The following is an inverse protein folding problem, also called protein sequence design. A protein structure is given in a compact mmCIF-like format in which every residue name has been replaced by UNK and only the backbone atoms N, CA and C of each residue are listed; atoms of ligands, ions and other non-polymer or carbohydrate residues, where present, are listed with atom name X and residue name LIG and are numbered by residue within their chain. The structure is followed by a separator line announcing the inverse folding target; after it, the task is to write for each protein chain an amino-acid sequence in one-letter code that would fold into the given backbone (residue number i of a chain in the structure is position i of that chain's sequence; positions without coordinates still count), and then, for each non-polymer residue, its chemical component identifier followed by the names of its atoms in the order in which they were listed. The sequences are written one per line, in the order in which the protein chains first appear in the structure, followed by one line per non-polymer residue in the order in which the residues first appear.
data_IF_223346209041
#
_entry.id   IF_223346209041
#
_cell.length_a   1.000
_cell.length_b   1.000
_cell.length_c   1.000
_cell.angle_alpha   90.00
_cell.angle_beta   90.00
_cell.angle_gamma   90.00
#
_symmetry.space_group_name_H-M   'P 1'
#
loop_
_entity.id
_entity.type
_entity.pdbx_description
1 polymer ?
#
# COMPACT_ATOMS: atom_id res chain seq x y z
N UNK A 1 -2.27 3.03 39.25
CA UNK A 1 -2.48 2.27 38.46
C UNK A 1 -2.84 2.88 36.98
N UNK A 2 -2.17 3.59 35.92
CA UNK A 2 -2.59 4.25 34.63
C UNK A 2 -3.00 3.67 33.81
N UNK A 3 -4.66 3.38 33.35
CA UNK A 3 -4.68 2.25 32.21
C UNK A 3 -4.18 2.94 31.17
N UNK A 4 -3.57 2.84 30.45
CA UNK A 4 -3.10 2.51 29.11
C UNK A 4 -4.16 2.18 27.96
N UNK A 5 -5.44 3.02 27.55
CA UNK A 5 -5.57 2.69 26.53
C UNK A 5 -5.24 3.48 25.28
N UNK A 6 -5.44 2.24 24.44
CA UNK A 6 -5.30 2.36 23.05
C UNK A 6 -3.79 2.01 22.42
N UNK A 7 -4.05 1.21 21.70
CA UNK A 7 -3.67 1.44 20.00
C UNK A 7 -4.99 -0.10 19.33
N UNK A 8 -5.88 -0.02 19.36
CA UNK A 8 -6.78 -0.98 18.87
C UNK A 8 -7.21 0.22 17.52
N UNK A 9 -7.56 1.31 17.79
CA UNK A 9 -8.31 2.01 16.46
C UNK A 9 -7.70 1.74 14.85
N UNK A 10 -5.96 2.22 15.32
CA UNK A 10 -4.90 2.22 14.24
C UNK A 10 -4.83 0.60 13.41
N UNK A 11 -5.05 -0.11 13.54
CA UNK A 11 -5.17 -1.86 13.00
C UNK A 11 -6.38 -1.74 12.23
N UNK A 12 -7.58 -1.23 12.38
CA UNK A 12 -9.03 -1.66 12.07
C UNK A 12 -8.40 -0.36 10.61
N UNK A 13 -8.18 0.73 11.22
CA UNK A 13 -8.20 1.32 9.83
C UNK A 13 -6.82 0.93 8.42
N UNK A 14 -5.98 0.33 8.98
CA UNK A 14 -5.00 -0.05 8.13
C UNK A 14 -5.33 -1.42 7.12
N UNK A 15 -6.45 -2.19 8.29
CA UNK A 15 -7.14 -3.28 7.40
C UNK A 15 -8.26 -3.39 6.29
N UNK A 16 -8.62 -2.21 7.07
CA UNK A 16 -9.56 -2.23 5.83
C UNK A 16 -9.24 -1.40 4.65
N UNK A 17 -8.07 -0.64 4.44
CA UNK A 17 -7.55 0.52 3.37
C UNK A 17 -6.96 -0.73 2.57
N UNK A 18 -6.12 -1.72 3.42
CA UNK A 18 -5.30 -2.73 2.54
C UNK A 18 -6.40 -3.39 2.15
N UNK A 19 -7.77 -3.62 1.92
CA UNK A 19 -8.75 -4.71 1.55
C UNK A 19 -9.43 -3.82 -0.01
N UNK A 20 -9.27 -2.54 -0.33
CA UNK A 20 -10.06 -1.50 -0.73
C UNK A 20 -8.89 -1.52 -1.88
N UNK A 21 -7.52 -1.65 -2.12
CA UNK A 21 -6.37 -1.80 -3.13
C UNK A 21 -6.41 -3.01 -3.73
N UNK A 22 -6.85 -3.67 -3.46
CA UNK A 22 -6.21 -5.13 -4.11
C UNK A 22 -8.09 -4.98 -5.07
N UNK A 23 -8.99 -4.29 -5.12
CA UNK A 23 -10.13 -4.53 -5.97
C UNK A 23 -9.91 -4.41 -7.20
N UNK A 24 -9.04 -3.07 -7.70
CA UNK A 24 -8.97 -2.97 -8.91
C UNK A 24 -7.70 -3.36 -9.52
N UNK A 25 -6.92 -4.60 -9.14
CA UNK A 25 -5.73 -5.41 -9.97
C UNK A 25 -7.00 -6.45 -10.26
N UNK A 26 -8.06 -6.81 -9.91
CA UNK A 26 -8.16 -8.74 -10.27
C UNK A 26 -10.04 -8.24 -10.32
N UNK A 27 -10.64 -9.59 -10.77
CA UNK A 27 -11.40 -8.95 -11.54
C UNK A 27 -12.18 -10.78 -11.49
N UNK A 28 -14.14 -10.79 -10.76
CA UNK A 28 -14.37 -11.73 -10.88
C UNK A 28 -15.19 -12.36 -12.50
N UNK A 29 -15.99 -13.06 -12.51
CA UNK A 29 -17.27 -13.12 -13.70
C UNK A 29 -18.48 -12.39 -13.39
N UNK A 30 -18.75 -12.29 -14.66
CA UNK A 30 -20.14 -11.11 -14.01
C UNK A 30 -21.10 -11.43 -13.17
N UNK A 31 -21.40 -10.70 -11.91
CA UNK A 31 -22.42 -11.23 -11.29
C UNK A 31 -21.89 -11.53 -9.83
N UNK A 32 -20.37 -12.07 -10.15
CA UNK A 32 -19.77 -12.82 -9.05
C UNK A 32 -19.45 -11.69 -7.75
N UNK A 33 -18.89 -11.97 -6.67
CA UNK A 33 -18.07 -10.83 -6.02
C UNK A 33 -17.06 -11.40 -5.46
N UNK A 34 -16.36 -10.28 -5.34
CA UNK A 34 -14.63 -10.42 -5.10
C UNK A 34 -14.42 -10.20 -3.27
N UNK A 35 -14.00 -11.09 -2.97
CA UNK A 35 -13.14 -10.79 -1.47
C UNK A 35 -12.14 -11.37 -1.53
N UNK A 36 -11.27 -10.44 -0.94
CA UNK A 36 -9.76 -10.89 -0.79
C UNK A 36 -9.62 -10.74 -2.31
N UNK A 37 -8.57 -11.94 -2.85
CA UNK A 37 -8.41 -12.42 -3.72
C UNK A 37 -9.18 -13.72 -3.91
N UNK A 38 -10.13 -14.05 -3.81
CA UNK A 38 -11.15 -15.46 -4.00
C UNK A 38 -12.72 -14.19 -4.43
N UNK A 39 -13.24 -14.95 -5.71
CA UNK A 39 -14.66 -14.62 -6.76
C UNK A 39 -15.35 -15.57 -5.58
N UNK A 40 -16.57 -15.20 -5.43
CA UNK A 40 -17.36 -15.90 -4.76
C UNK A 40 -18.96 -15.65 -5.80
N UNK A 41 -19.70 -16.79 -6.56
CA UNK A 41 -20.50 -16.67 -7.47
C UNK A 41 -21.92 -17.39 -6.58
N UNK A 42 -22.88 -17.40 -6.68
CA UNK A 42 -23.96 -17.83 -6.23
C UNK A 42 -25.33 -17.74 -7.35
N UNK A 43 -25.71 -19.51 -7.16
CA UNK A 43 -26.67 -19.72 -7.63
C UNK A 43 -28.07 -20.15 -7.29
N UNK A 44 -29.09 -20.40 -7.40
CA UNK A 44 -30.35 -21.27 -6.90
C UNK A 44 -30.15 -22.50 -6.77
N UNK A 45 -30.50 -23.17 -6.09
CA UNK A 45 -30.57 -24.59 -5.82
C UNK A 45 -31.20 -25.49 -6.85
N UNK A 46 -31.11 -26.39 -7.27
CA UNK A 46 -31.97 -27.36 -7.72
C UNK A 46 -33.02 -28.72 -6.91
N UNK A 47 -33.87 -28.01 -6.89
CA UNK A 47 -34.97 -29.36 -6.04
C UNK A 47 -35.53 -30.58 -6.98
N UNK A 48 -34.78 -31.52 -6.70
CA UNK A 48 -35.67 -32.52 -7.66
C UNK A 48 -36.64 -33.47 -6.44
N UNK A 49 -37.36 -34.27 -6.61
CA UNK A 49 -37.68 -35.05 -5.83
C UNK A 49 -37.74 -36.41 -6.18
N UNK A 50 -37.01 -37.62 -5.55
CA UNK A 50 -36.57 -39.32 -5.62
C UNK A 50 -37.91 -39.66 -5.12
N UNK A 51 -38.91 -40.57 -5.29
CA UNK A 51 -39.45 -41.70 -5.19
C UNK A 51 -38.28 -42.78 -5.50
N UNK A 52 -38.63 -44.18 -4.20
CA UNK A 52 -38.26 -45.69 -4.59
C UNK A 52 -39.29 -46.34 -5.71
N UNK A 53 -38.38 -47.23 -6.30
CA UNK A 53 -39.52 -48.40 -6.34
C UNK A 53 -40.44 -48.23 -7.71
N UNK A 54 -39.95 -47.49 -8.95
CA UNK A 54 -40.36 -46.85 -10.31
C UNK A 54 -41.92 -45.79 -10.05
N UNK A 55 -41.67 -45.55 -8.74
CA UNK A 55 -43.15 -44.48 -8.25
C UNK A 55 -42.41 -43.03 -8.42
N UNK A 56 -43.58 -42.44 -8.72
CA UNK A 56 -42.94 -41.06 -9.41
C UNK A 56 -43.99 -39.30 -8.61
N UNK A 57 -43.18 -38.72 -8.14
CA UNK A 57 -43.72 -37.39 -7.50
C UNK A 57 -43.87 -36.48 -8.16
N UNK A 58 -45.19 -35.54 -8.43
CA UNK A 58 -45.48 -34.03 -8.85
C UNK A 58 -45.08 -33.43 -7.92
N UNK A 59 -43.97 -32.23 -8.11
CA UNK A 59 -43.70 -31.36 -6.79
C UNK A 59 -43.69 -31.49 -5.74
N UNK A 60 -43.12 -32.54 -5.05
CA UNK A 60 -42.85 -33.12 -3.38
C UNK A 60 -44.36 -33.23 -3.02
N UNK A 61 -44.89 -33.74 -3.91
CA UNK A 61 -46.29 -34.88 -3.38
C UNK A 61 -46.41 -36.29 -3.24
N UNK A 62 -46.93 -36.99 -2.65
CA UNK A 62 -46.68 -37.87 -2.45
C UNK A 62 -46.34 -38.94 -3.81
N UNK A 63 -45.59 -39.79 -3.73
CA UNK A 63 -44.59 -41.04 -4.43
C UNK A 63 -45.67 -41.80 -4.96
N UNK A 64 -46.69 -41.82 -6.25
CA UNK A 64 -47.48 -42.12 -6.84
C UNK A 64 -46.82 -43.21 -8.07
N UNK A 65 -47.56 -44.22 -8.53
CA UNK A 65 -47.31 -45.50 -9.40
C UNK A 65 -48.73 -45.77 -9.66
N UNK A 66 -48.67 -46.02 -10.97
CA UNK A 66 -50.29 -47.15 -11.50
C UNK A 66 -49.78 -48.31 -10.91
N UNK A 67 -50.48 -49.35 -10.49
CA UNK A 67 -51.10 -50.74 -9.98
C UNK A 67 -50.35 -51.54 -11.01
N UNK A 68 -49.33 -52.72 -10.98
CA UNK A 68 -48.69 -53.13 -11.85
C UNK A 68 -48.19 -52.65 -12.86
N UNK A 69 -47.68 -51.39 -12.68
CA UNK A 69 -46.16 -50.44 -13.25
C UNK A 69 -44.90 -51.42 -14.07
N UNK A 70 -44.62 -52.61 -13.63
CA UNK A 70 -43.97 -53.30 -14.28
C UNK A 70 -44.84 -54.26 -15.34
N UNK A 71 -46.46 -54.29 -15.69
CA UNK A 71 -46.95 -54.65 -16.66
C UNK A 71 -47.91 -56.16 -15.99
N UNK A 72 -48.83 -56.16 -16.48
CA UNK A 72 -49.89 -56.51 -16.47
C UNK A 72 -51.10 -56.23 -16.22
N UNK A 73 -52.43 -56.72 -15.56
CA UNK A 73 -53.92 -56.12 -15.18
C UNK A 73 -53.90 -56.58 -13.95
N UNK A 74 -54.53 -55.36 -13.23
CA UNK A 74 -54.89 -55.45 -11.71
C UNK A 74 -55.73 -56.09 -11.32
N UNK A 75 -56.01 -56.74 -10.28
CA UNK A 75 -57.05 -57.84 -10.02
C UNK A 75 -57.61 -57.26 -8.79
N UNK A 76 -58.92 -56.40 -8.91
CA UNK A 76 -59.23 -55.82 -7.92
C UNK A 76 -59.93 -56.72 -6.65
N UNK A 77 -59.82 -55.94 -5.59
CA UNK A 77 -60.05 -57.12 -3.82
C UNK A 77 -62.19 -56.69 -4.57
N UNK A 78 -62.81 -56.14 -4.79
CA UNK A 78 -64.40 -55.67 -4.36
C UNK A 78 -64.71 -56.90 -4.67
N UNK A 79 -63.93 -58.28 -5.36
CA UNK A 79 -65.06 -59.32 -5.37
C UNK A 79 -64.40 -60.37 -4.60
N UNK A 80 -64.74 -60.96 -4.06
CA UNK A 80 -64.61 -62.26 -2.84
C UNK A 80 -64.02 -63.46 -3.38
N UNK A 81 -64.00 -63.58 -4.40
CA UNK A 81 -63.31 -64.74 -5.15
C UNK A 81 -62.46 -64.56 -5.99
N UNK A 82 -62.14 -63.53 -6.39
CA UNK A 82 -60.57 -62.74 -6.50
C UNK A 82 -59.27 -62.47 -5.93
N UNK A 83 -58.36 -62.84 -6.96
CA UNK A 83 -57.00 -62.74 -6.36
C UNK A 83 -56.58 -61.46 -5.89
N UNK A 84 -57.53 -60.44 -5.13
CA UNK A 84 -57.68 -59.01 -5.12
C UNK A 84 -56.08 -58.32 -4.37
N UNK A 85 -55.47 -57.67 -5.18
CA UNK A 85 -55.00 -56.63 -4.47
C UNK A 85 -53.20 -57.26 -5.64
N UNK A 86 -53.52 -58.15 -6.25
CA UNK A 86 -52.18 -58.76 -7.01
C UNK A 86 -52.64 -58.33 -8.80
N UNK A 87 -51.28 -58.46 -9.50
CA UNK A 87 -51.38 -58.51 -10.72
C UNK A 87 -50.78 -59.54 -11.35
N UNK A 88 -51.90 -59.67 -12.56
CA UNK A 88 -51.92 -60.68 -13.13
C UNK A 88 -51.29 -60.46 -14.51
N UNK A 89 -50.62 -61.38 -15.16
CA UNK A 89 -50.19 -61.45 -16.52
C UNK A 89 -49.85 -62.23 -17.53
N UNK A 90 -49.79 -62.50 -18.99
CA UNK A 90 -49.62 -63.54 -19.67
C UNK A 90 -51.43 -63.31 -20.18
N UNK A 91 -51.31 -64.57 -21.51
CA UNK A 91 -52.43 -64.62 -21.60
C UNK A 91 -53.89 -65.01 -20.87
N UNK A 92 -55.04 -64.73 -21.32
CA UNK A 92 -56.14 -65.13 -20.68
C UNK A 92 -57.60 -65.66 -21.34
N UNK A 93 -57.75 -66.20 -20.94
CA UNK A 93 -59.60 -66.88 -21.76
C UNK A 93 -60.52 -66.24 -20.67
N UNK A 94 -61.56 -66.33 -21.48
CA UNK A 94 -62.68 -65.86 -20.20
C UNK A 94 -62.85 -67.18 -19.43
N UNK A 95 -63.94 -66.61 -18.45
CA UNK A 95 -64.02 -67.43 -17.57
C UNK A 95 -65.20 -68.04 -17.21
N UNK A 96 -65.43 -70.02 -17.34
CA UNK A 96 -66.42 -70.71 -17.95
C UNK A 96 -67.08 -70.60 -16.48
N UNK A 97 -69.20 -70.40 -16.61
CA UNK A 97 -70.01 -70.44 -15.98
C UNK A 97 -69.94 -71.64 -15.11
N UNK A 98 -69.65 -71.74 -13.94
CA UNK A 98 -70.25 -73.13 -13.17
C UNK A 98 -70.99 -73.18 -12.13
N UNK A 99 -72.15 -73.10 -12.82
CA UNK A 99 -73.75 -73.13 -11.76
C UNK A 99 -74.18 -71.49 -11.77
N UNK A 100 -74.01 -71.04 -10.99
CA UNK A 100 -73.96 -69.63 -10.49
C UNK A 100 -72.97 -68.39 -10.17
N UNK A 101 -72.05 -69.43 -10.22
CA UNK A 101 -70.37 -68.35 -9.92
C UNK A 101 -69.50 -68.65 -11.45
N UNK A 102 -69.01 -67.60 -12.12
CA UNK A 102 -67.95 -67.66 -12.91
C UNK A 102 -66.47 -67.88 -12.00
N UNK A 103 -66.17 -69.03 -12.75
CA UNK A 103 -64.59 -69.00 -12.49
C UNK A 103 -64.11 -69.24 -13.33
N UNK A 104 -62.67 -69.66 -13.04
CA UNK A 104 -61.50 -70.59 -13.91
C UNK A 104 -60.87 -71.89 -13.36
N UNK A 105 -62.06 -72.68 -12.96
CA UNK A 105 -61.99 -73.99 -12.50
C UNK A 105 -62.11 -74.88 -13.56
N UNK A 106 -61.09 -75.95 -13.55
CA UNK A 106 -61.41 -76.77 -14.74
C UNK A 106 -61.78 -77.94 -14.26
N UNK A 107 -62.32 -78.08 -12.59
CA UNK A 107 -63.52 -78.93 -13.06
C UNK A 107 -64.97 -78.82 -13.35
N UNK A 108 -64.92 -77.28 -13.90
CA UNK A 108 -66.63 -77.26 -15.01
C UNK A 108 -66.32 -76.82 -16.16
N UNK A 109 -65.12 -77.52 -16.82
CA UNK A 109 -64.91 -76.80 -18.46
C UNK A 109 -63.85 -75.81 -18.69
N UNK A 110 -63.78 -75.00 -17.15
CA UNK A 110 -62.98 -73.69 -17.17
C UNK A 110 -61.59 -73.61 -17.55
N UNK A 111 -60.83 -72.58 -18.42
CA UNK A 111 -59.24 -72.42 -19.18
C UNK A 111 -58.56 -72.94 -17.91
N UNK A 112 -58.32 -72.96 -16.92
CA UNK A 112 -57.78 -73.12 -15.34
C UNK A 112 -56.91 -72.07 -15.43
N UNK A 113 -56.17 -71.59 -14.12
CA UNK A 113 -55.65 -70.14 -13.74
C UNK A 113 -56.10 -69.75 -13.25
N UNK A 114 -55.79 -68.43 -13.23
CA UNK A 114 -56.23 -67.78 -11.45
C UNK A 114 -57.18 -66.55 -12.11
N UNK A 115 -58.53 -66.40 -11.31
CA UNK A 115 -59.57 -65.50 -12.24
C UNK A 115 -58.92 -64.22 -11.27
N UNK A 116 -59.39 -63.52 -12.09
CA UNK A 116 -59.25 -61.69 -12.26
C UNK A 116 -60.22 -60.89 -12.51
N UNK A 117 -60.35 -60.12 -11.76
CA UNK A 117 -61.79 -59.02 -12.11
C UNK A 117 -61.06 -57.58 -12.39
N UNK A 118 -60.62 -57.44 -13.24
CA UNK A 118 -60.42 -56.06 -13.81
C UNK A 118 -61.21 -54.62 -13.56
N UNK A 119 -60.74 -53.80 -13.11
CA UNK A 119 -61.99 -52.98 -12.39
C UNK A 119 -61.96 -52.38 -13.92
N UNK A 120 -63.86 -52.00 -14.29
CA UNK A 120 -64.23 -51.79 -15.23
C UNK A 120 -63.72 -52.55 -16.77
N UNK A 121 -63.65 -54.01 -16.80
CA UNK A 121 -63.89 -54.87 -17.58
C UNK A 121 -63.86 -56.05 -17.31
N UNK A 122 -64.67 -57.10 -18.34
CA UNK A 122 -65.02 -58.10 -17.82
C UNK A 122 -64.33 -59.40 -17.08
N UNK A 123 -64.71 -60.32 -16.64
CA UNK A 123 -63.29 -61.69 -15.19
C UNK A 123 -63.13 -62.12 -16.64
N UNK A 124 -61.58 -62.57 -15.95
CA UNK A 124 -60.66 -63.26 -17.04
C UNK A 124 -60.03 -64.34 -16.08
N UNK A 125 -59.76 -65.43 -16.83
CA UNK A 125 -58.83 -66.10 -16.30
C UNK A 125 -56.90 -66.47 -16.54
N UNK A 126 -56.44 -65.56 -16.41
CA UNK A 126 -55.17 -66.00 -16.53
C UNK A 126 -54.13 -67.28 -16.16
N UNK A 127 -53.47 -67.93 -17.47
CA UNK A 127 -52.86 -69.06 -17.31
C UNK A 127 -51.70 -68.90 -16.93
N UNK A 128 -50.61 -67.38 -16.35
CA UNK A 128 -49.46 -67.65 -16.14
C UNK A 128 -49.59 -66.79 -14.68
N UNK A 129 -48.43 -67.20 -13.31
CA UNK A 129 -48.48 -66.72 -12.36
C UNK A 129 -48.57 -65.30 -11.74
N UNK A 130 -49.26 -65.07 -10.54
CA UNK A 130 -49.82 -64.57 -10.02
C UNK A 130 -48.62 -63.80 -9.19
N UNK A 131 -47.48 -63.05 -9.62
CA UNK A 131 -46.79 -63.28 -8.88
C UNK A 131 -45.95 -61.82 -8.12
N UNK A 132 -46.77 -60.73 -8.08
CA UNK A 132 -46.10 -59.42 -7.54
C UNK A 132 -47.52 -59.06 -6.87
N UNK A 133 -47.57 -57.81 -5.97
CA UNK A 133 -48.00 -57.50 -5.06
C UNK A 133 -48.31 -56.16 -6.32
N UNK A 134 -49.67 -56.01 -6.62
CA UNK A 134 -50.29 -54.37 -7.18
C UNK A 134 -48.72 -53.32 -6.77
N UNK A 135 -48.32 -53.47 -5.67
CA UNK A 135 -47.99 -51.87 -5.24
C UNK A 135 -46.54 -52.39 -4.31
N UNK A 136 -45.65 -52.79 -5.25
CA UNK A 136 -44.09 -53.30 -4.57
C UNK A 136 -43.92 -51.92 -3.75
N UNK A 137 -43.97 -52.03 -1.96
CA UNK A 137 -43.19 -50.88 -1.58
C UNK A 137 -44.68 -50.32 -1.12
N UNK A 138 -45.36 -50.15 -1.30
CA UNK A 138 -46.60 -49.27 -1.02
C UNK A 138 -47.82 -49.79 -1.03
N UNK A 139 -49.33 -49.15 -0.42
CA UNK A 139 -50.42 -49.62 -0.84
C UNK A 139 -51.15 -48.92 -1.34
N UNK A 140 -52.42 -49.97 -2.22
CA UNK A 140 -53.00 -49.10 -3.45
C UNK A 140 -54.04 -48.03 -2.53
N UNK A 141 -54.28 -47.18 -3.59
CA UNK A 141 -55.35 -46.39 -2.71
C UNK A 141 -56.89 -47.33 -2.76
N UNK A 142 -58.05 -46.64 -2.22
CA UNK A 142 -59.30 -47.05 -1.78
C UNK A 142 -59.98 -47.05 -3.58
N UNK A 143 -59.78 -46.53 -4.39
CA UNK A 143 -60.59 -46.43 -5.55
C UNK A 143 -59.37 -47.44 -6.32
N UNK A 144 -58.31 -48.07 -6.16
CA UNK A 144 -57.76 -49.20 -6.55
C UNK A 144 -56.84 -48.60 -7.95
N UNK A 145 -57.07 -47.23 -8.43
CA UNK A 145 -56.21 -46.62 -9.18
C UNK A 145 -55.29 -46.21 -9.24
N UNK A 146 -53.96 -46.12 -8.22
CA UNK A 146 -53.05 -45.80 -7.87
C UNK A 146 -52.62 -46.36 -6.87
N UNK A 147 -51.07 -46.80 -6.91
CA UNK A 147 -50.13 -47.37 -5.72
C UNK A 147 -49.82 -45.92 -5.35
N UNK A 148 -49.18 -46.05 -3.80
CA UNK A 148 -48.58 -44.46 -3.09
C UNK A 148 -47.42 -46.06 -2.75
N UNK A 149 -46.26 -45.00 -2.71
CA UNK A 149 -45.01 -45.51 -1.77
C UNK A 149 -45.30 -45.46 -0.35
N UNK A 150 -44.81 -46.45 0.33
CA UNK A 150 -44.65 -46.40 1.82
C UNK A 150 -43.27 -46.10 2.32
N UNK A 151 -42.61 -45.67 1.26
CA UNK A 151 -41.71 -44.48 1.33
C UNK A 151 -41.89 -42.90 1.25
N UNK A 152 -41.43 -42.23 2.22
CA UNK A 152 -41.84 -40.53 1.63
C UNK A 152 -40.70 -40.37 0.65
N UNK A 153 -41.59 -39.58 -0.25
CA UNK A 153 -40.53 -38.88 -1.22
C UNK A 153 -39.13 -38.25 -0.61
N UNK A 154 -38.40 -38.24 -1.42
CA UNK A 154 -36.61 -37.87 -0.99
C UNK A 154 -36.74 -35.97 -2.00
N UNK A 155 -36.67 -35.36 -0.90
CA UNK A 155 -35.85 -33.90 -1.35
C UNK A 155 -34.67 -33.97 -2.14
N UNK A 156 -33.91 -34.30 -2.90
CA UNK A 156 -32.39 -34.13 -3.62
C UNK A 156 -32.06 -32.62 -3.91
N UNK A 157 -31.61 -32.01 -3.46
CA UNK A 157 -30.98 -30.79 -3.52
C UNK A 157 -30.11 -31.11 -4.03
N UNK A 158 -29.25 -30.11 -5.60
CA UNK A 158 -28.49 -30.00 -6.23
C UNK A 158 -27.93 -29.16 -7.12
N UNK A 159 -26.77 -28.63 -7.46
CA UNK A 159 -26.39 -27.55 -8.31
C UNK A 159 -26.78 -27.79 -9.76
N UNK A 160 -27.39 -26.51 -10.85
CA UNK A 160 -27.54 -26.74 -11.98
C UNK A 160 -26.25 -27.08 -12.96
N UNK A 161 -25.24 -26.60 -12.17
CA UNK A 161 -23.29 -26.40 -12.31
C UNK A 161 -22.86 -27.55 -11.36
N UNK A 162 -22.14 -28.07 -11.92
CA UNK A 162 -21.57 -29.45 -11.25
C UNK A 162 -19.81 -28.58 -10.90
N UNK A 163 -19.83 -26.96 -10.59
CA UNK A 163 -18.96 -26.71 -10.15
C UNK A 163 -19.44 -25.80 -8.89
N UNK A 164 -20.34 -25.76 -8.77
CA UNK A 164 -21.27 -25.59 -7.62
C UNK A 164 -21.38 -26.23 -6.49
N UNK A 165 -21.57 -25.48 -5.32
CA UNK A 165 -21.54 -26.77 -4.27
C UNK A 165 -22.81 -26.32 -3.05
N UNK A 166 -23.96 -26.86 -2.72
CA UNK A 166 -25.12 -26.47 -1.96
C UNK A 166 -24.43 -25.78 -0.46
N UNK A 167 -24.89 -24.70 -0.55
CA UNK A 167 -24.50 -23.74 1.01
C UNK A 167 -25.61 -23.71 1.43
N UNK A 168 -25.94 -23.38 2.74
CA UNK A 168 -25.34 -24.17 3.49
C UNK A 168 -24.67 -25.67 3.02
N UNK A 169 -24.13 -26.03 3.63
CA UNK A 169 -24.28 -27.70 3.77
C UNK A 169 -25.24 -28.08 4.68
N UNK A 170 -26.28 -28.23 4.40
CA UNK A 170 -27.06 -28.63 5.55
C UNK A 170 -28.40 -29.67 4.54
N UNK A 171 -29.40 -30.47 5.43
CA UNK A 171 -30.60 -30.62 4.26
C UNK A 171 -31.22 -30.10 4.20
N UNK A 172 -31.21 -28.38 4.13
CA UNK A 172 -31.95 -27.50 3.37
C UNK A 172 -31.05 -26.44 2.85
N UNK A 173 -30.11 -26.50 1.53
CA UNK A 173 -29.41 -25.68 1.65
C UNK A 173 -30.41 -24.43 0.49
N UNK A 174 -29.86 -23.48 0.76
CA UNK A 174 -30.56 -22.16 0.34
C UNK A 174 -29.89 -21.85 -1.32
N UNK A 175 -29.04 -21.73 -1.26
CA UNK A 175 -27.90 -21.90 -2.63
C UNK A 175 -27.12 -22.45 -3.05
N UNK A 176 -26.55 -22.15 -4.29
CA UNK A 176 -25.27 -23.55 -4.69
C UNK A 176 -24.35 -22.19 -4.76
N UNK A 177 -22.96 -22.42 -4.47
CA UNK A 177 -21.94 -21.60 -3.96
C UNK A 177 -20.72 -22.04 -4.54
N UNK A 178 -20.27 -21.33 -5.50
CA UNK A 178 -18.63 -21.78 -5.57
C UNK A 178 -17.57 -20.17 -5.96
N UNK A 179 -16.77 -21.09 -4.88
CA UNK A 179 -15.41 -20.66 -4.91
C UNK A 179 -14.22 -20.29 -5.56
N UNK A 180 -13.40 -19.13 -6.29
CA UNK A 180 -12.83 -19.73 -7.28
C UNK A 180 -11.46 -18.20 -6.93
N UNK A 181 -10.21 -18.47 -7.24
CA UNK A 181 -9.45 -17.46 -7.71
C UNK A 181 -9.53 -16.30 -8.83
N UNK A 182 -9.49 -15.10 -8.28
CA UNK A 182 -10.00 -13.69 -9.26
C UNK A 182 -8.95 -13.93 -10.01
N UNK A 183 -9.38 -13.15 -11.31
CA UNK A 183 -8.64 -13.27 -12.74
C UNK A 183 -7.75 -11.44 -12.66
N UNK A 184 -6.74 -11.73 -12.72
CA UNK A 184 -5.56 -10.26 -12.85
C UNK A 184 -6.08 -9.77 -13.75
N UNK A 185 -6.37 -7.87 -14.04
CA UNK A 185 -6.66 -7.29 -14.78
C UNK A 185 -5.85 -6.95 -15.74
N UNK A 186 -5.96 -7.42 -17.41
CA UNK A 186 -5.03 -7.50 -17.88
C UNK A 186 -5.20 -6.24 -19.51
N UNK A 187 -6.19 -5.80 -19.13
CA UNK A 187 -6.56 -4.71 -20.13
C UNK A 187 -7.55 -3.40 -19.95
N UNK A 188 -7.73 -2.48 -20.38
CA UNK A 188 -8.64 -1.86 -20.66
C UNK A 188 -10.25 -2.39 -20.30
N UNK A 189 -10.34 -3.38 -21.28
CA UNK A 189 -11.64 -3.84 -21.05
C UNK A 189 -12.07 -4.60 -19.75
N UNK A 190 -11.11 -5.47 -19.38
CA UNK A 190 -11.69 -6.25 -18.09
C UNK A 190 -11.48 -5.22 -16.88
N UNK A 191 -10.44 -4.40 -17.01
CA UNK A 191 -10.92 -2.88 -16.01
C UNK A 191 -12.53 -2.59 -15.85
N UNK A 192 -12.96 -2.17 -17.34
CA UNK A 192 -14.17 -1.19 -17.67
C UNK A 192 -15.68 -2.22 -17.70
N UNK A 193 -15.31 -3.58 -18.05
CA UNK A 193 -16.44 -4.51 -18.04
C UNK A 193 -16.32 -5.44 -17.11
N UNK A 194 -15.33 -5.89 -16.46
CA UNK A 194 -15.57 -6.76 -15.34
C UNK A 194 -14.49 -6.63 -13.84
N UNK A 195 -14.57 -5.27 -13.75
CA UNK A 195 -14.15 -4.99 -12.34
C UNK A 195 -15.32 -4.80 -11.53
N UNK A 196 -16.61 -4.61 -11.98
CA UNK A 196 -18.01 -4.25 -10.86
C UNK A 196 -18.10 -4.81 -9.96
N UNK A 197 -17.58 -5.68 -9.70
CA UNK A 197 -18.16 -6.49 -8.48
C UNK A 197 -18.41 -5.95 -7.17
N UNK A 198 -17.86 -4.39 -7.26
CA UNK A 198 -18.26 -3.68 -6.25
C UNK A 198 -17.77 -1.98 -7.03
N UNK A 199 -18.79 -1.26 -6.70
CA UNK A 199 -18.53 0.22 -7.73
C UNK A 199 -17.60 0.46 -7.49
N UNK A 200 -16.55 1.40 -7.87
CA UNK A 200 -15.65 1.99 -7.98
C UNK A 200 -14.74 2.01 -8.61
N UNK A 201 -14.02 0.94 -9.68
CA UNK A 201 -12.80 1.28 -10.78
C UNK A 201 -13.05 1.79 -11.42
N UNK A 202 -12.12 2.87 -11.98
CA UNK A 202 -11.95 3.58 -13.36
C UNK A 202 -10.53 3.24 -13.88
N UNK A 203 -10.60 3.05 -15.13
CA UNK A 203 -9.36 2.58 -16.33
C UNK A 203 -8.84 4.62 -16.21
N UNK A 204 -7.32 4.13 -16.06
CA UNK A 204 -6.36 5.84 -16.21
C UNK A 204 -5.74 5.19 -17.32
N UNK A 205 -5.93 5.51 -18.62
CA UNK A 205 -5.21 5.38 -19.64
C UNK A 205 -3.84 6.04 -19.74
N UNK A 206 -3.78 7.38 -19.08
CA UNK A 206 -2.35 8.02 -19.34
C UNK A 206 -1.21 6.68 -18.37
N UNK A 207 -1.76 6.08 -17.55
CA UNK A 207 -0.71 5.34 -16.96
C UNK A 207 -1.06 3.65 -17.12
N UNK A 208 -2.07 3.56 -17.86
CA UNK A 208 -2.31 2.20 -18.31
C UNK A 208 -2.85 1.08 -16.73
N UNK A 209 -3.35 1.84 -16.23
CA UNK A 209 -3.82 0.93 -14.56
C UNK A 209 -5.51 1.62 -14.51
N UNK A 210 -5.95 0.30 -13.38
CA UNK A 210 -7.22 0.24 -13.41
C UNK A 210 -7.22 0.56 -11.75
N UNK A 211 -7.86 2.31 -11.57
CA UNK A 211 -7.70 2.15 -10.04
C UNK A 211 -8.94 2.38 -9.49
N UNK A 212 -9.19 3.10 -7.83
CA UNK A 212 -10.27 2.93 -7.59
C UNK A 212 -10.84 4.33 -7.37
N UNK A 213 -11.89 4.38 -7.71
CA UNK A 213 -12.82 6.01 -8.23
C UNK A 213 -12.96 6.49 -6.64
N UNK A 214 -13.34 5.89 -5.80
CA UNK A 214 -13.82 6.59 -4.12
C UNK A 214 -12.37 7.24 -3.77
N UNK A 215 -11.02 6.51 -4.18
CA UNK A 215 -9.71 7.17 -3.80
C UNK A 215 -9.48 8.36 -4.32
N UNK A 216 -9.28 8.09 -5.48
CA UNK A 216 -8.77 8.99 -6.50
C UNK A 216 -9.68 9.44 -8.06
N UNK A 217 -10.12 10.26 -7.68
CA UNK A 217 -11.36 10.73 -8.57
C UNK A 217 -10.72 11.11 -9.55
N UNK A 218 -9.55 11.62 -9.68
CA UNK A 218 -8.55 12.12 -11.12
C UNK A 218 -7.81 11.04 -11.20
N UNK A 219 -7.78 10.16 -12.47
CA UNK A 219 -6.60 9.47 -12.85
C UNK A 219 -5.41 10.35 -12.91
N UNK A 220 -3.99 9.53 -12.29
CA UNK A 220 -3.08 10.04 -12.38
C UNK A 220 -2.55 10.57 -13.55
N UNK A 221 -2.01 11.48 -13.73
CA UNK A 221 -1.29 11.49 -15.00
C UNK A 221 0.68 11.43 -15.24
N UNK A 222 1.08 10.76 -14.22
CA UNK A 222 2.27 10.64 -14.55
C UNK A 222 2.56 8.95 -13.13
N UNK A 223 3.45 8.13 -13.64
CA UNK A 223 3.92 6.96 -13.01
C UNK A 223 4.01 7.11 -11.20
N UNK A 224 4.66 8.50 -11.23
CA UNK A 224 5.07 8.45 -9.26
C UNK A 224 3.55 8.70 -8.92
N UNK A 225 2.85 9.52 -9.44
CA UNK A 225 1.26 9.78 -8.67
C UNK A 225 0.21 8.66 -7.99
N UNK A 226 0.51 8.79 -7.12
CA UNK A 226 -0.85 7.79 -5.95
C UNK A 226 -1.02 6.02 -6.36
N UNK A 227 0.04 5.61 -7.01
CA UNK A 227 -0.01 3.93 -6.98
C UNK A 227 0.91 3.22 -6.18
N UNK A 228 -0.08 2.46 -5.41
CA UNK A 228 0.33 1.84 -4.63
C UNK A 228 1.40 0.50 -5.26
N UNK A 229 2.42 -0.41 -4.75
CA UNK A 229 3.11 -1.13 -5.42
C UNK A 229 2.64 -1.95 -6.20
N UNK A 230 1.24 -2.75 -5.50
CA UNK A 230 0.33 -3.62 -6.29
C UNK A 230 -0.11 -3.03 -7.47
N UNK A 231 -0.50 -1.52 -7.91
CA UNK A 231 -0.62 -1.14 -9.00
C UNK A 231 0.47 -1.16 -10.67
N UNK A 232 1.73 -0.91 -9.83
CA UNK A 232 2.90 -0.84 -10.81
C UNK A 232 3.45 -2.30 -10.95
N UNK A 233 3.15 -3.28 -10.42
CA UNK A 233 3.45 -4.49 -10.86
C UNK A 233 2.35 -5.65 -12.11
N UNK A 234 1.31 -4.58 -12.27
CA UNK A 234 0.81 -5.44 -12.94
C UNK A 234 1.19 -5.33 -14.62
N UNK A 235 1.49 -6.24 -15.41
CA UNK A 235 1.86 -6.45 -16.41
C UNK A 235 1.92 -5.30 -17.79
N UNK A 236 0.74 -5.04 -17.24
CA UNK A 236 0.41 -3.86 -18.58
C UNK A 236 0.39 -2.40 -18.25
N UNK A 237 0.89 -1.95 -16.87
CA UNK A 237 1.44 -0.91 -16.44
C UNK A 237 2.54 0.05 -17.68
N UNK A 238 2.42 0.89 -17.85
CA UNK A 238 3.60 1.82 -18.55
C UNK A 238 4.33 2.36 -17.44
N UNK A 239 4.25 1.68 -15.95
CA UNK A 239 5.00 2.07 -14.94
C UNK A 239 5.38 0.49 -14.30
N UNK A 240 6.97 0.90 -13.63
CA UNK A 240 7.43 0.05 -12.51
C UNK A 240 7.62 0.08 -11.18
N UNK A 241 7.41 -0.62 -10.31
CA UNK A 241 7.54 -0.40 -9.30
C UNK A 241 9.14 -0.22 -8.66
N UNK A 242 9.40 0.84 -8.12
CA UNK A 242 10.60 0.49 -7.54
C UNK A 242 11.07 0.11 -5.99
N UNK A 243 10.85 -0.62 -6.13
CA UNK A 243 10.92 -1.58 -4.14
C UNK A 243 11.93 -0.68 -3.49
N UNK A 244 11.16 -0.29 -2.21
CA UNK A 244 12.28 0.03 -1.14
C UNK A 244 13.02 -0.95 -0.79
N UNK A 245 14.10 -0.32 -0.40
CA UNK A 245 15.32 -1.07 0.61
C UNK A 245 15.46 -0.72 1.26
N UNK A 246 14.71 -1.46 2.66
CA UNK A 246 14.89 -1.53 3.87
C UNK A 246 16.89 -0.50 4.15
N UNK A 247 16.18 0.15 5.05
CA UNK A 247 17.80 1.12 4.97
C UNK A 247 18.48 2.64 3.42
N UNK A 248 17.04 2.30 2.97
CA UNK A 248 17.34 3.59 1.64
C UNK A 248 18.44 3.15 0.69
N UNK A 249 19.20 2.49 0.43
CA UNK A 249 20.15 1.63 -0.75
C UNK A 249 19.47 0.96 -1.81
N UNK A 250 18.64 1.04 -2.87
CA UNK A 250 17.65 0.68 -3.53
C UNK A 250 17.00 0.87 -4.24
N UNK A 251 16.21 1.56 -3.68
CA UNK A 251 14.78 2.25 -3.92
C UNK A 251 14.17 3.03 -3.04
N UNK A 252 13.18 3.73 -3.45
CA UNK A 252 12.27 4.60 -2.55
C UNK A 252 11.12 4.58 -2.16
N UNK A 253 10.60 3.05 -2.69
CA UNK A 253 8.89 2.68 -2.87
C UNK A 253 7.89 3.17 -3.68
N UNK A 254 8.56 3.84 -4.71
CA UNK A 254 7.56 4.50 -5.87
C UNK A 254 7.78 3.89 -7.18
N UNK A 255 6.61 4.11 -7.87
CA UNK A 255 6.07 3.91 -9.56
C UNK A 255 7.01 4.74 -10.44
N UNK A 256 7.56 4.22 -11.57
CA UNK A 256 8.49 5.11 -12.23
C UNK A 256 8.14 4.84 -13.73
N UNK A 257 7.99 5.30 -14.77
CA UNK A 257 7.97 4.96 -15.74
C UNK A 257 8.77 4.06 -17.07
N UNK A 258 7.69 2.97 -17.52
CA UNK A 258 8.50 1.87 -17.86
C UNK A 258 8.59 1.96 -19.65
N UNK A 259 9.11 2.01 -20.18
CA UNK A 259 10.40 1.62 -20.22
C UNK A 259 11.44 3.15 -19.92
N UNK A 260 11.95 4.05 -19.38
CA UNK A 260 12.73 4.85 -19.50
C UNK A 260 13.05 5.37 -17.88
N UNK A 261 12.25 5.56 -16.82
CA UNK A 261 12.50 5.47 -15.12
C UNK A 261 13.47 5.22 -14.52
N UNK A 262 14.05 5.79 -14.19
CA UNK A 262 15.69 5.39 -13.21
C UNK A 262 14.52 5.30 -11.65
N UNK A 263 14.85 3.70 -11.38
CA UNK A 263 14.70 3.99 -9.92
C UNK A 263 15.86 4.65 -8.84
N UNK A 264 15.46 5.59 -8.29
CA UNK A 264 16.34 6.30 -7.25
C UNK A 264 16.95 5.33 -6.28
N UNK A 265 18.31 5.45 -6.07
CA UNK A 265 19.08 4.45 -5.41
C UNK A 265 18.72 4.58 -3.46
N UNK A 266 18.24 6.32 -3.22
CA UNK A 266 18.16 6.59 -2.01
C UNK A 266 17.19 8.02 -2.10
N UNK A 267 16.38 8.74 -1.09
CA UNK A 267 15.75 9.39 -0.87
C UNK A 267 16.81 10.92 -1.32
N UNK A 268 17.73 11.07 -1.09
CA UNK A 268 18.21 12.11 -1.13
C UNK A 268 18.89 12.11 -2.97
N UNK A 269 18.16 11.20 -3.46
CA UNK A 269 19.00 11.10 -5.38
C UNK A 269 17.58 11.22 -6.07
N UNK A 270 16.49 11.46 -5.15
CA UNK A 270 15.14 11.79 -5.87
C UNK A 270 15.17 12.99 -5.45
N UNK A 271 15.50 13.59 -4.86
CA UNK A 271 16.00 15.46 -4.97
C UNK A 271 16.49 15.70 -6.20
N UNK A 272 17.18 15.70 -6.90
CA UNK A 272 17.60 15.92 -8.68
C UNK A 272 16.40 15.69 -9.63
N UNK A 273 15.20 15.05 -9.62
CA UNK A 273 14.25 14.92 -10.47
C UNK A 273 13.11 16.41 -10.44
N UNK A 274 13.01 16.75 -11.38
CA UNK A 274 12.43 17.84 -11.31
C UNK A 274 10.92 17.76 -11.29
N UNK A 275 10.30 16.72 -10.40
CA UNK A 275 9.01 16.46 -9.74
C UNK A 275 9.35 15.96 -8.61
N UNK A 276 10.58 16.14 -7.91
CA UNK A 276 11.26 16.12 -6.69
C UNK A 276 10.18 15.63 -5.90
N UNK A 277 9.72 16.84 -5.33
CA UNK A 277 8.15 17.29 -4.07
C UNK A 277 7.30 16.26 -4.16
N UNK A 278 6.85 15.51 -5.59
CA UNK A 278 5.49 14.80 -5.78
C UNK A 278 6.46 14.00 -5.39
N UNK A 279 7.36 13.26 -6.20
CA UNK A 279 7.95 12.20 -6.31
C UNK A 279 8.18 11.48 -4.70
N UNK A 280 8.60 12.19 -3.73
CA UNK A 280 9.23 12.22 -2.16
C UNK A 280 7.85 12.38 -1.15
N UNK A 281 7.02 13.33 -1.87
CA UNK A 281 5.38 12.93 -0.95
C UNK A 281 4.89 11.98 -1.53
N UNK A 282 5.03 11.10 -2.59
CA UNK A 282 4.30 9.96 -2.79
C UNK A 282 5.17 8.50 -2.18
N UNK A 283 6.35 9.11 -1.48
CA UNK A 283 7.57 7.35 -1.14
C UNK A 283 6.58 7.52 0.38
N UNK A 284 6.35 5.97 0.59
CA UNK A 284 6.24 5.34 1.92
C UNK A 284 7.50 5.33 2.99
N UNK A 285 8.70 5.98 2.28
CA UNK A 285 10.27 6.18 3.21
C UNK A 285 10.88 7.31 2.73
N UNK A 286 10.19 8.16 2.09
CA UNK A 286 10.79 9.21 2.18
C UNK A 286 10.07 10.42 2.20
N UNK A 287 10.51 11.76 2.49
CA UNK A 287 9.67 12.97 2.99
C UNK A 287 10.11 13.92 1.85
N UNK A 288 8.99 15.01 1.89
CA UNK A 288 9.86 16.31 0.72
C UNK A 288 9.94 17.43 2.01
N UNK A 289 11.38 17.97 2.51
CA UNK A 289 11.73 18.84 2.83
C UNK A 289 11.19 20.52 2.21
N UNK A 290 10.11 21.21 1.76
CA UNK A 290 10.02 21.92 0.66
C UNK A 290 10.83 23.30 1.14
N UNK A 291 11.00 23.79 0.21
CA UNK A 291 12.04 25.14 -0.09
C UNK A 291 10.82 26.17 -0.05
N UNK A 292 11.12 26.88 1.52
CA UNK A 292 10.13 28.30 1.69
C UNK A 292 10.71 29.42 0.54
N UNK A 293 9.32 30.22 -0.33
CA UNK A 293 9.98 30.92 -0.51
C UNK A 293 9.53 32.26 0.51
N UNK A 294 10.92 32.68 0.42
CA UNK A 294 11.23 33.78 1.76
C UNK A 294 12.02 32.88 3.08
N UNK A 295 12.84 32.09 3.13
CA UNK A 295 13.50 31.71 4.11
C UNK A 295 13.29 30.82 5.18
N UNK A 296 11.77 30.74 5.21
CA UNK A 296 11.14 30.32 6.46
C UNK A 296 10.80 28.85 6.56
N UNK A 297 11.28 27.65 6.04
CA UNK A 297 10.81 26.53 5.70
C UNK A 297 12.04 25.71 4.81
N UNK A 298 11.87 24.48 4.89
CA UNK A 298 12.88 23.27 4.68
C UNK A 298 14.56 24.32 3.76
N UNK A 299 14.69 22.91 3.06
CA UNK A 299 15.92 23.42 2.18
C UNK A 299 15.61 22.81 0.82
N UNK A 300 14.42 22.20 0.21
CA UNK A 300 14.12 21.62 -0.94
C UNK A 300 14.83 20.55 -1.42
N UNK A 301 15.08 19.45 0.22
CA UNK A 301 15.34 18.14 -0.35
C UNK A 301 14.62 16.65 -0.38
N UNK A 302 14.71 15.78 -0.56
CA UNK A 302 14.01 14.37 -0.14
C UNK A 302 14.89 13.63 0.99
N UNK A 303 14.20 13.56 1.86
CA UNK A 303 14.72 13.09 2.98
C UNK A 303 14.31 11.38 3.59
N UNK A 304 14.99 10.61 3.96
CA UNK A 304 13.66 9.78 4.54
C UNK A 304 13.02 10.36 5.55
N UNK A 305 11.93 9.81 5.83
CA UNK A 305 10.98 9.55 6.75
C UNK A 305 11.10 10.09 8.24
N UNK A 306 12.22 9.53 8.63
CA UNK A 306 12.99 9.85 10.00
C UNK A 306 14.08 10.94 10.12
N UNK A 307 14.26 11.14 8.41
CA UNK A 307 15.62 12.19 8.56
C UNK A 307 15.37 13.66 9.02
N UNK A 308 15.96 14.34 9.27
CA UNK A 308 15.55 16.21 9.44
C UNK A 308 15.82 16.90 8.76
N UNK A 309 14.57 17.45 8.46
CA UNK A 309 14.56 18.68 7.43
C UNK A 309 14.75 20.19 7.84
N UNK A 310 15.94 20.08 7.36
CA UNK A 310 16.63 21.13 8.01
C UNK A 310 16.09 23.06 7.81
N UNK A 311 15.63 23.63 8.56
CA UNK A 311 14.91 25.02 8.02
C UNK A 311 15.54 26.06 7.34
N UNK A 312 16.67 25.77 7.50
CA UNK A 312 17.74 26.73 6.93
C UNK A 312 19.12 25.97 6.35
N UNK A 313 19.51 26.61 4.70
CA UNK A 313 20.97 25.99 4.69
C UNK A 313 21.61 25.90 5.54
N UNK A 314 21.72 26.93 6.36
CA UNK A 314 23.00 27.16 7.66
C UNK A 314 23.12 25.58 8.32
N UNK A 315 22.10 25.44 9.07
CA UNK A 315 21.75 23.85 9.95
C UNK A 315 21.92 23.09 9.00
N UNK A 316 21.65 22.69 7.65
CA UNK A 316 22.32 21.70 6.89
C UNK A 316 23.60 21.31 6.81
N UNK A 317 24.31 23.00 7.74
CA UNK A 317 26.17 22.33 7.52
C UNK A 317 26.63 21.24 8.31
N UNK A 318 25.87 20.82 9.31
CA UNK A 318 25.87 19.66 9.75
C UNK A 318 26.37 18.34 8.99
N UNK A 319 25.27 17.91 7.60
CA UNK A 319 25.41 16.78 6.94
C UNK A 319 25.48 17.65 5.33
N UNK A 320 26.97 17.64 5.05
CA UNK A 320 27.22 17.97 4.33
C UNK A 320 26.18 17.68 2.82
N UNK A 321 26.10 16.49 2.39
CA UNK A 321 26.04 15.59 1.48
C UNK A 321 23.79 15.78 0.87
N UNK A 322 22.84 16.49 2.47
CA UNK A 322 21.97 17.19 2.03
C UNK A 322 22.11 18.29 1.54
N UNK A 323 23.14 18.93 2.19
CA UNK A 323 23.05 20.62 1.63
C UNK A 323 23.79 20.32 -0.08
N UNK A 324 24.88 19.62 -0.27
CA UNK A 324 25.06 19.47 -1.75
C UNK A 324 24.05 18.90 -2.64
N UNK A 325 23.37 18.21 -1.92
CA UNK A 325 21.66 18.05 -3.03
C UNK A 325 20.44 18.98 -3.11
N UNK A 326 20.84 19.22 -2.01
CA UNK A 326 19.50 20.67 -1.83
C UNK A 326 19.81 21.58 -3.46
N UNK A 327 18.50 22.00 -3.43
CA UNK A 327 17.29 22.82 -4.44
C UNK A 327 17.75 24.13 -4.42
N UNK A 328 17.88 24.53 -2.90
CA UNK A 328 18.00 26.28 -2.58
C UNK A 328 19.17 26.34 -2.19
N UNK A 329 20.30 25.21 -1.67
CA UNK A 329 21.76 25.38 -0.63
C UNK A 329 22.51 24.71 -1.88
N UNK A 330 23.59 25.49 -1.48
CA UNK A 330 24.74 25.08 -2.18
C UNK A 330 25.91 24.66 -1.11
N UNK A 331 26.73 23.15 -0.72
CA UNK A 331 27.44 22.98 -0.20
C UNK A 331 29.15 23.73 -0.51
N UNK A 332 29.40 24.64 0.27
CA UNK A 332 31.07 25.57 0.19
C UNK A 332 32.15 23.99 0.63
N UNK A 333 32.42 23.31 0.02
CA UNK A 333 33.62 22.35 0.58
C UNK A 333 34.65 22.95 1.44
N UNK A 334 35.80 22.23 2.33
CA UNK A 334 36.63 22.81 3.22
C UNK A 334 37.60 22.56 1.85
N UNK A 335 37.99 22.00 0.85
CA UNK A 335 38.87 22.27 -0.24
C UNK A 335 38.95 23.02 -0.72
N UNK A 336 37.71 23.82 -1.11
CA UNK A 336 37.86 25.07 -1.84
C UNK A 336 37.41 26.28 -0.90
N UNK A 337 37.00 26.00 0.30
CA UNK A 337 36.16 27.13 1.11
C UNK A 337 36.33 26.28 2.58
N UNK A 338 35.45 27.34 3.32
CA UNK A 338 35.04 27.44 4.65
C UNK A 338 34.26 26.27 5.35
N UNK A 339 33.80 25.15 4.70
CA UNK A 339 33.20 24.22 4.80
C UNK A 339 31.57 24.30 5.59
N UNK A 340 30.69 25.58 4.77
CA UNK A 340 29.63 25.30 5.21
C UNK A 340 28.10 25.25 4.14
N UNK A 341 26.83 25.10 4.71
CA UNK A 341 25.90 24.91 3.76
C UNK A 341 25.55 26.44 3.41
N UNK A 342 25.18 27.35 2.31
CA UNK A 342 24.87 28.07 2.17
C UNK A 342 23.95 28.20 0.64
N UNK A 343 22.69 29.39 0.74
CA UNK A 343 21.89 29.89 -0.60
C UNK A 343 22.68 29.82 -1.72
N UNK A 344 22.02 28.99 -2.73
CA UNK A 344 22.56 29.04 -4.23
C UNK A 344 23.16 30.56 -4.72
N UNK A 345 22.53 31.64 -4.04
CA UNK A 345 22.85 33.16 -4.80
C UNK A 345 24.17 33.35 -3.28
N UNK A 346 24.62 32.54 -2.34
CA UNK A 346 25.94 32.91 -1.58
C UNK A 346 26.99 32.89 -2.40
N UNK A 347 27.87 33.29 -1.79
CA UNK A 347 29.22 33.34 -1.86
C UNK A 347 30.29 32.22 -1.18
N UNK A 348 30.39 31.21 -1.80
CA UNK A 348 31.46 30.58 -0.89
C UNK A 348 32.94 31.24 -1.02
N UNK A 349 33.28 31.33 0.51
CA UNK A 349 34.36 31.92 0.81
C UNK A 349 35.52 31.21 1.09
N UNK A 350 36.69 31.33 0.08
CA UNK A 350 37.92 30.30 0.22
C UNK A 350 38.55 30.04 1.19
N UNK A 351 38.92 30.81 2.25
CA UNK A 351 39.55 31.19 3.65
C UNK A 351 38.48 31.92 4.61
N UNK A 352 38.60 31.47 6.34
CA UNK A 352 38.22 32.21 7.06
C UNK A 352 37.93 33.83 6.86
N UNK A 353 39.23 34.77 6.77
CA UNK A 353 39.24 35.68 7.12
C UNK A 353 38.33 36.60 6.15
N UNK A 354 38.41 36.61 4.89
CA UNK A 354 36.79 37.11 3.99
C UNK A 354 35.75 36.94 4.10
N UNK A 355 35.56 35.70 4.88
CA UNK A 355 33.95 35.61 5.41
C UNK A 355 33.40 36.39 6.09
N UNK A 356 34.19 37.38 7.10
CA UNK A 356 34.12 37.92 7.99
C UNK A 356 33.47 39.60 7.37
N UNK A 357 33.38 39.84 6.35
CA UNK A 357 33.38 41.15 5.42
C UNK A 357 31.72 40.90 4.95
N UNK A 358 31.16 39.47 5.71
CA UNK A 358 29.71 38.91 5.11
C UNK A 358 29.14 39.70 6.84
N UNK A 359 27.33 40.46 6.41
CA UNK A 359 26.80 41.26 7.56
C UNK A 359 26.50 39.57 8.70
N UNK A 360 26.81 38.31 7.84
CA UNK A 360 26.20 37.29 8.63
C UNK A 360 27.39 36.34 9.18
N UNK A 361 28.55 36.84 9.06
CA UNK A 361 29.96 36.10 9.19
C UNK A 361 29.47 35.52 10.62
N UNK A 362 29.53 35.72 11.98
CA UNK A 362 29.44 34.99 12.96
C UNK A 362 28.13 33.51 12.73
N UNK A 363 27.43 33.57 11.93
CA UNK A 363 26.19 32.86 11.60
C UNK A 363 27.23 31.92 10.49
N UNK A 364 28.07 31.82 9.96
CA UNK A 364 28.57 31.56 8.90
C UNK A 364 29.63 31.02 9.36
N UNK A 365 30.30 31.31 9.94
CA UNK A 365 31.72 30.71 10.68
C UNK A 365 31.47 30.00 11.85
N UNK A 366 30.36 30.20 12.98
CA UNK A 366 30.63 29.49 14.04
C UNK A 366 30.00 27.89 14.05
N UNK A 367 28.87 27.39 12.69
CA UNK A 367 28.92 26.19 12.25
C UNK A 367 30.32 25.67 11.15
N UNK A 368 30.81 26.69 11.02
CA UNK A 368 31.65 26.38 9.80
C UNK A 368 32.44 25.06 10.03
N UNK A 369 33.24 24.21 9.28
CA UNK A 369 34.11 22.91 9.63
C UNK A 369 35.26 23.34 9.55
N UNK A 370 35.94 24.58 8.91
CA UNK A 370 37.09 24.83 9.02
C UNK A 370 37.70 26.06 9.81
N UNK A 371 36.34 27.17 10.12
CA UNK A 371 36.55 28.63 10.89
C UNK A 371 35.51 28.21 11.92
N UNK A 372 35.91 29.25 12.75
CA UNK A 372 35.10 29.74 13.57
C UNK A 372 34.87 30.87 13.94
N UNK A 373 33.89 31.62 14.55
CA UNK A 373 33.14 33.20 14.85
C UNK A 373 34.41 33.32 16.26
N UNK A 374 35.19 34.61 15.92
CA UNK A 374 35.41 35.03 17.11
C UNK A 374 34.98 36.46 17.46
N UNK A 375 34.12 36.19 18.59
CA UNK A 375 33.22 37.36 18.94
C UNK A 375 33.68 38.70 18.99
N UNK A 376 33.01 39.54 18.52
CA UNK A 376 34.21 41.39 19.32
C UNK A 376 33.59 41.70 20.59
N UNK A 377 34.50 42.25 21.25
CA UNK A 377 34.24 43.06 22.57
C UNK A 377 34.99 44.24 22.24
N UNK A 378 33.77 45.29 22.71
CA UNK A 378 34.10 46.43 22.62
C UNK A 378 34.99 46.97 23.45
N UNK A 379 35.68 47.68 22.14
CA UNK A 379 37.44 48.80 22.23
C UNK A 379 38.38 47.27 22.20
N UNK A 380 38.15 46.20 21.51
CA UNK A 380 38.95 44.65 21.15
C UNK A 380 39.68 44.40 22.20
N UNK A 381 38.77 44.33 22.98
CA UNK A 381 39.31 43.04 24.43
C UNK A 381 38.47 42.77 25.06
N UNK A 382 38.88 40.86 24.31
CA UNK A 382 38.09 39.77 24.82
C UNK A 382 37.94 39.18 23.26
N UNK A 383 38.23 39.62 22.26
CA UNK A 383 37.25 39.10 21.07
C UNK A 383 37.56 40.64 20.13
N UNK A 384 38.16 40.28 18.65
CA UNK A 384 38.42 40.98 17.62
C UNK A 384 36.87 41.36 16.56
N UNK A 385 36.11 40.56 16.35
CA UNK A 385 34.77 40.11 15.89
C UNK A 385 35.46 39.56 14.37
N UNK A 386 35.83 38.72 14.03
CA UNK A 386 36.85 38.09 12.89
C UNK A 386 35.96 36.29 12.88
N UNK A 387 35.92 35.71 11.51
CA UNK A 387 36.39 34.62 11.35
C UNK A 387 37.94 33.90 11.18
N UNK A 388 38.05 33.35 12.19
CA UNK A 388 39.73 32.62 12.18
C UNK A 388 39.01 30.71 11.76
N UNK A 389 40.44 30.29 11.83
CA UNK A 389 40.49 28.67 11.22
C UNK A 389 40.12 28.12 12.92
N UNK A 390 39.26 27.40 12.80
CA UNK A 390 39.08 26.20 13.93
C UNK A 390 40.40 25.46 14.16
N UNK A 391 40.08 25.74 15.68
CA UNK A 391 41.51 25.11 16.41
C UNK A 391 42.46 26.01 17.03
N UNK A 392 42.28 27.02 16.74
CA UNK A 392 43.04 28.14 17.02
C UNK A 392 42.36 29.08 18.74
N UNK A 393 43.36 29.49 19.00
CA UNK A 393 42.21 30.30 20.29
C UNK A 393 42.56 32.02 19.08
N UNK A 394 41.08 32.31 20.03
CA UNK A 394 40.68 33.64 19.77
C UNK A 394 41.69 34.52 20.08
N UNK A 395 41.93 36.23 18.94
CA UNK A 395 42.43 36.81 19.67
C UNK A 395 41.68 37.64 20.61
N UNK A 396 42.70 37.77 21.79
CA UNK A 396 42.05 38.64 23.08
C UNK A 396 41.94 39.87 22.63
N UNK A 397 43.10 40.32 22.01
CA UNK A 397 42.86 42.12 21.19
C UNK A 397 43.77 42.22 19.63
N UNK A 398 43.10 43.48 19.21
CA UNK A 398 43.52 43.67 18.08
C UNK A 398 44.92 43.71 18.12
N UNK A 399 45.97 44.08 19.00
CA UNK A 399 47.52 43.75 19.21
C UNK A 399 47.97 42.79 19.03
N UNK A 400 47.12 41.31 19.87
CA UNK A 400 47.57 40.09 19.70
C UNK A 400 47.54 39.68 18.17
N UNK A 401 46.87 40.11 17.22
CA UNK A 401 46.20 39.61 16.67
C UNK A 401 47.66 40.16 15.11
N UNK A 402 48.02 41.10 15.53
CA UNK A 402 49.14 41.40 15.29
C UNK A 402 50.53 40.80 14.80
N UNK A 403 51.01 39.98 15.55
CA UNK A 403 52.20 38.53 15.89
C UNK A 403 51.32 37.43 14.59
N UNK A 404 50.75 37.52 14.29
CA UNK A 404 50.14 36.64 13.22
C UNK A 404 50.95 36.26 11.73
N UNK A 405 51.41 35.79 11.42
CA UNK A 405 51.70 35.12 9.89
C UNK A 405 50.56 36.42 8.62
N UNK A 406 49.66 36.37 9.21
CA UNK A 406 48.65 36.83 8.14
C UNK A 406 47.75 38.28 8.69
N UNK A 407 48.09 38.77 9.53
CA UNK A 407 47.87 40.26 10.37
C UNK A 407 47.34 41.18 9.60
N UNK A 408 48.23 41.60 8.90
CA UNK A 408 47.09 42.42 7.80
C UNK A 408 46.23 42.27 7.33
N UNK A 409 45.41 40.94 6.97
CA UNK A 409 44.43 40.76 6.25
C UNK A 409 43.36 40.41 7.79
N UNK A 410 44.09 39.67 8.78
CA UNK A 410 42.79 39.35 9.73
C UNK A 410 42.41 40.99 10.45
N UNK A 411 43.53 42.05 10.75
CA UNK A 411 43.21 43.28 11.08
C UNK A 411 42.14 43.94 10.10
N UNK A 412 42.55 43.83 8.88
CA UNK A 412 41.68 44.47 7.48
C UNK A 412 40.66 43.95 7.68
N UNK A 413 39.76 42.91 7.78
CA UNK A 413 38.73 42.35 8.45
C UNK A 413 37.65 43.04 9.36
N UNK A 414 38.86 43.05 10.31
CA UNK A 414 38.05 43.22 11.64
C UNK A 414 37.48 44.53 11.37
N UNK A 415 35.66 44.52 12.14
CA UNK A 415 34.60 45.22 12.46
C UNK A 415 35.46 46.13 14.05
N UNK A 416 36.17 45.65 14.84
CA UNK A 416 36.69 46.53 15.68
C UNK A 416 38.12 46.99 15.36
N UNK A 417 38.95 46.47 14.57
CA UNK A 417 40.34 46.90 14.77
C UNK A 417 40.92 47.48 12.94
N UNK A 418 42.14 48.14 13.19
CA UNK A 418 42.19 48.46 11.51
C UNK A 418 43.72 48.34 11.78
N UNK A 419 44.74 47.58 10.37
CA UNK A 419 45.85 47.45 10.11
C UNK A 419 46.48 48.24 10.31
N UNK A 420 47.50 49.23 10.57
CA UNK A 420 48.52 50.48 10.37
C UNK A 420 49.75 49.77 9.95
N UNK A 421 50.17 49.73 8.03
CA UNK A 421 50.89 49.03 7.82
C UNK A 421 52.43 49.81 7.78
N UNK A 422 53.34 48.50 7.85
CA UNK A 422 54.92 49.13 8.52
C UNK A 422 55.30 49.81 6.90
N UNK A 423 55.03 50.16 5.86
CA UNK A 423 55.03 51.15 4.61
C UNK A 423 54.95 52.68 4.95
N UNK A 424 54.33 52.81 6.50
CA UNK A 424 53.91 54.27 6.67
C UNK A 424 53.81 54.35 8.16
N UNK A 425 53.30 53.50 8.78
CA UNK A 425 52.76 53.06 10.19
C UNK A 425 54.38 52.42 10.82
N UNK A 426 53.89 52.09 12.15
CA UNK A 426 55.29 51.07 12.56
C UNK A 426 54.59 49.28 12.89
N UNK A 427 53.68 49.15 11.72
CA UNK A 427 53.45 47.56 11.15
C UNK A 427 52.65 47.23 12.48
N UNK A 428 51.44 47.55 12.93
CA UNK A 428 50.80 47.05 13.77
C UNK A 428 49.21 46.98 13.40
N UNK A 429 48.56 45.97 14.55
CA UNK A 429 46.88 45.58 14.27
C UNK A 429 46.90 46.55 15.63
N UNK A 430 45.44 47.85 16.01
CA UNK A 430 45.37 48.44 16.26
C UNK A 430 43.45 48.86 16.34
N UNK A 431 42.80 49.19 17.52
CA UNK A 431 42.04 49.30 17.55
C UNK A 431 41.11 50.11 16.74
N UNK A 432 39.96 50.43 16.18
CA UNK A 432 39.67 51.25 15.17
C UNK A 432 39.73 52.97 15.15
N UNK A 433 39.57 52.84 16.71
CA UNK A 433 39.47 54.44 17.42
C UNK A 433 40.92 54.76 18.19
N UNK A 434 41.91 54.07 17.85
CA UNK A 434 43.58 54.50 17.96
C UNK A 434 44.02 55.14 16.68
N UNK A 435 45.06 55.61 17.30
CA UNK A 435 46.06 56.57 16.28
C UNK A 435 46.80 55.57 15.43
N UNK A 436 47.15 55.41 14.49
CA UNK A 436 48.42 54.60 13.67
C UNK A 436 49.22 55.75 14.01
N UNK A 437 50.29 55.48 14.34
CA UNK A 437 51.58 56.33 14.64
C UNK A 437 52.52 56.21 13.60
N UNK A 438 53.19 56.59 12.76
CA UNK A 438 54.28 56.66 11.84
C UNK A 438 55.49 56.85 12.31
N UNK A 439 56.00 56.55 13.75
CA UNK A 439 57.62 56.31 14.12
C UNK A 439 57.36 55.82 15.60
N UNK A 440 58.49 55.06 15.92
CA UNK A 440 58.13 54.63 17.05
C UNK A 440 57.85 55.86 18.02
N UNK A 441 58.67 56.69 18.64
CA UNK A 441 58.86 57.72 19.43
C UNK A 441 57.31 58.44 20.07
N UNK A 442 56.48 58.88 19.04
CA UNK A 442 55.02 58.83 19.42
C UNK A 442 54.61 57.99 19.82
N UNK A 443 54.35 57.05 19.58
CA UNK A 443 53.36 55.81 20.11
C UNK A 443 54.12 55.30 21.16
N UNK A 444 55.18 55.75 21.99
CA UNK A 444 55.43 55.86 23.56
C UNK A 444 54.28 56.15 24.21
N UNK A 445 53.69 57.49 23.93
CA UNK A 445 52.68 58.19 24.72
C UNK A 445 50.91 57.38 24.41
N UNK A 446 50.94 56.55 23.79
CA UNK A 446 49.54 55.59 23.17
C UNK A 446 49.40 54.94 24.70
N UNK A 447 47.75 55.11 25.27
CA UNK A 447 47.78 54.03 26.48
C UNK A 447 48.12 52.47 26.20
N UNK A 448 48.34 51.94 25.22
CA UNK A 448 48.49 50.85 24.81
C UNK A 448 50.40 50.18 25.00
N UNK A 449 51.13 51.21 25.25
CA UNK A 449 52.45 51.44 25.20
C UNK A 449 52.71 50.71 27.13
N UNK A 450 53.76 49.59 27.09
CA UNK A 450 54.90 49.21 26.49
C UNK A 450 54.46 48.22 25.60
N UNK A 451 53.39 47.07 25.12
CA UNK A 451 52.89 46.49 24.52
C UNK A 451 53.06 46.78 23.24
N UNK A 452 52.57 48.11 23.01
CA UNK A 452 52.39 48.12 21.38
C UNK A 452 53.95 48.31 20.72
N UNK A 453 54.69 49.21 21.31
CA UNK A 453 56.02 48.74 20.69
C UNK A 453 57.03 47.68 20.75
N UNK A 454 56.44 46.53 21.79
CA UNK A 454 57.15 45.16 21.95
C UNK A 454 56.40 44.52 20.92
N UNK A 455 55.15 44.40 20.20
CA UNK A 455 54.58 44.23 19.21
C UNK A 455 55.18 44.35 17.92
N UNK A 456 55.57 45.68 17.60
CA UNK A 456 55.63 46.32 16.68
C UNK A 456 56.12 45.73 15.82
N UNK A 457 56.43 45.26 14.17
CA UNK A 457 57.88 44.97 13.71
C UNK A 457 58.83 45.86 13.31
N UNK A 458 58.20 47.22 13.65
CA UNK A 458 59.27 48.23 13.33
C UNK A 458 59.88 48.83 14.34
N UNK A 459 59.36 48.76 15.80
CA UNK A 459 59.35 49.24 17.26
C UNK A 459 60.15 48.58 18.01
N UNK A 460 60.74 48.47 19.25
CA UNK A 460 61.27 47.97 20.53
C UNK A 460 60.82 48.80 21.59
N UNK A 461 60.60 48.44 22.39
CA UNK A 461 60.23 49.13 23.94
C UNK A 461 61.78 49.50 24.69
N UNK A 462 62.22 50.57 25.04
CA UNK A 462 63.32 50.77 26.06
C UNK A 462 63.21 50.51 27.39
N UNK A 463 62.88 49.76 28.24
CA UNK A 463 62.45 49.85 29.58
C UNK A 463 63.41 51.12 30.15
N UNK A 464 64.45 50.98 30.41
CA UNK A 464 65.54 52.15 30.28
C UNK A 464 64.56 53.38 30.72
N UNK A 465 64.65 53.38 29.33
CA UNK A 465 64.14 55.35 28.85
C UNK A 465 63.07 55.08 28.84
N UNK A 466 62.35 54.29 28.84
CA UNK A 466 60.63 54.96 29.21
C UNK A 466 59.79 55.34 28.24
N UNK A 467 60.27 54.53 26.48
CA UNK A 467 60.07 55.23 25.61
C UNK A 467 60.25 54.45 24.56
N UNK A 468 59.72 54.40 23.22
CA UNK A 468 59.78 53.26 22.09
C UNK A 468 60.77 53.78 21.06
N UNK A 469 61.94 52.62 21.04
CA UNK A 469 62.93 53.25 19.64
C UNK A 469 62.48 52.16 18.13
N UNK A 470 63.35 52.45 17.24
CA UNK A 470 63.43 51.53 16.39
C UNK A 470 63.91 50.43 17.06
#
# INVERSE_FOLDING_TARGET
MKYNRTPLVLVIVHTLFSQSLSACTQYCAAGDTLSGSSCTGVMSVVVSYRCDDGYSSSNGGPCLSDPCSLGGTFCSSDYGSSNGGKCASGDYNPPEQCGSVHGCYTACGGPGGYFCYPKGTSTRCYVATITADACPGGTINADETQCRSNTPVQTVYSCADSRYSLYPNSASPTSCRRTYTASPITNQATCTTYAPSTTGCKWCANVNVCVTSSSTPTCPTRCPATVVQATCVIAISVCKWCPAVTGGVGGIGVCQPDPGGTCWASCLSATADPSNADVCGYSTECKWCPAAAGGVGGIGVCQPNNGMCYTTCLAASVEPSVCDTSTACQWCSTTTSIGVCQPNAATCWATCPPATDDPLASFYCSPSLSCMWCPAAAGGVGGIGVCQLKGRTCWTSCLSATTDPSNADVCGYSTECKWCPSSTYIGVCQPNSATCWATCTPASDDPLSPSLCTTSIDCKWCPTLGYCTE
#
